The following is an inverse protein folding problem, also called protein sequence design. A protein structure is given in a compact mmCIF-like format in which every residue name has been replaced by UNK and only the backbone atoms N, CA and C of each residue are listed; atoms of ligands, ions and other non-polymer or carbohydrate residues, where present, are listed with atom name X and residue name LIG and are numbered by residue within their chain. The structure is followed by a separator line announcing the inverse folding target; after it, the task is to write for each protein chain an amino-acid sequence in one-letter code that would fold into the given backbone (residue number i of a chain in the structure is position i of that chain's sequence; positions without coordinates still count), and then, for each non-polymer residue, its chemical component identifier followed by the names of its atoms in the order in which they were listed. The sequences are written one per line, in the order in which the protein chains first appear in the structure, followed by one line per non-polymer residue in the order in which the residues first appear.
data_IF_123948842927
#
_entry.id   IF_123948842927
#
_cell.length_a   1.000
_cell.length_b   1.000
_cell.length_c   1.000
_cell.angle_alpha   90.00
_cell.angle_beta   90.00
_cell.angle_gamma   90.00
#
_symmetry.space_group_name_H-M   'P 1'
#
loop_
_entity.id
_entity.type
_entity.pdbx_description
1 polymer ?
#
# COMPACT_ATOMS: atom_id res chain seq x y z
N UNK A 1 -7.83 -11.22 14.06
CA UNK A 1 -6.78 -11.00 13.35
C UNK A 1 -6.07 -9.43 13.05
N UNK A 2 -7.13 -8.59 12.60
CA UNK A 2 -7.06 -7.51 12.04
C UNK A 2 -6.36 -6.04 12.88
N UNK A 3 -7.19 -6.47 14.16
CA UNK A 3 -6.94 -5.82 15.27
C UNK A 3 -5.17 -5.74 15.49
N UNK A 4 -4.90 -6.97 15.61
CA UNK A 4 -3.43 -7.16 15.95
C UNK A 4 -2.42 -6.98 15.20
N UNK A 5 -2.42 -6.43 13.59
CA UNK A 5 -1.66 -7.40 12.53
C UNK A 5 -0.50 -6.33 12.91
N UNK A 6 -0.96 -5.05 12.98
CA UNK A 6 0.29 -4.46 13.38
C UNK A 6 1.40 -4.47 14.50
N UNK A 7 0.98 -4.98 15.66
CA UNK A 7 1.45 -5.31 16.56
C UNK A 7 1.77 -6.13 17.18
N UNK A 8 1.18 -7.43 16.83
CA UNK A 8 1.46 -8.62 17.29
C UNK A 8 1.26 -9.84 15.80
N UNK A 9 2.01 -9.89 14.86
CA UNK A 9 2.15 -10.06 13.82
C UNK A 9 1.56 -12.06 13.76
N UNK A 10 2.45 -12.75 14.79
CA UNK A 10 1.80 -14.33 15.11
C UNK A 10 0.78 -14.81 15.09
N UNK A 11 0.06 -13.55 16.24
CA UNK A 11 -1.25 -14.16 16.89
C UNK A 11 -2.20 -13.05 15.64
N UNK A 12 -1.86 -12.22 15.01
CA UNK A 12 -2.81 -11.73 14.25
C UNK A 12 -3.00 -12.72 12.55
N UNK A 13 -2.05 -13.30 12.22
CA UNK A 13 -1.99 -14.88 11.25
C UNK A 13 -2.61 -15.89 11.74
N UNK A 14 -2.86 -16.20 12.61
CA UNK A 14 -3.20 -17.36 13.69
C UNK A 14 -4.75 -16.98 13.33
N UNK A 15 -4.98 -15.83 13.83
CA UNK A 15 -6.73 -15.16 13.84
C UNK A 15 -7.21 -15.38 12.10
N UNK A 16 -6.14 -14.38 11.52
CA UNK A 16 -6.36 -14.58 9.93
C UNK A 16 -6.46 -15.38 9.36
N UNK A 17 -5.41 -16.40 9.52
CA UNK A 17 -5.66 -18.04 8.99
C UNK A 17 -7.43 -18.64 9.16
N UNK A 18 -7.34 -18.86 10.58
CA UNK A 18 -8.62 -19.13 11.21
C UNK A 18 -9.84 -18.37 10.30
N UNK A 19 -10.09 -17.00 10.37
CA UNK A 19 -11.15 -16.47 9.38
C UNK A 19 -11.43 -16.61 8.02
N UNK A 20 -9.92 -16.98 7.16
CA UNK A 20 -10.02 -17.11 5.92
C UNK A 20 -10.28 -18.56 5.82
N UNK A 21 -10.20 -19.93 6.10
CA UNK A 21 -10.67 -20.92 6.76
C UNK A 21 -12.26 -21.00 6.83
N UNK A 22 -12.58 -20.32 7.52
CA UNK A 22 -14.08 -19.94 7.92
C UNK A 22 -14.58 -19.39 6.89
N UNK A 23 -14.27 -17.99 6.79
CA UNK A 23 -14.73 -17.37 4.96
C UNK A 23 -14.91 -18.29 3.69
N UNK A 24 -14.10 -19.09 3.79
CA UNK A 24 -13.92 -20.05 2.76
C UNK A 24 -15.00 -20.84 2.39
N UNK A 25 -15.78 -21.35 3.58
CA UNK A 25 -16.80 -22.35 4.05
C UNK A 25 -17.83 -21.23 3.60
N UNK A 26 -17.84 -19.99 4.04
CA UNK A 26 -18.88 -19.21 4.12
C UNK A 26 -19.45 -18.35 2.79
N UNK A 27 -18.68 -18.80 1.62
CA UNK A 27 -18.65 -18.01 0.42
C UNK A 27 -19.72 -18.82 -0.46
N UNK A 28 -20.44 -17.94 -1.19
CA UNK A 28 -21.59 -18.10 -2.01
C UNK A 28 -21.29 -19.00 -3.32
N UNK A 29 -20.24 -18.63 -3.90
CA UNK A 29 -19.38 -19.20 -5.03
C UNK A 29 -18.04 -19.65 -4.62
N UNK A 30 -17.87 -21.06 -5.23
CA UNK A 30 -16.52 -21.72 -5.27
C UNK A 30 -15.45 -20.93 -6.13
N UNK A 31 -14.36 -21.19 -5.71
CA UNK A 31 -13.16 -20.29 -5.92
C UNK A 31 -13.00 -20.57 -7.90
N UNK A 32 -13.71 -21.12 -8.46
CA UNK A 32 -13.61 -21.93 -9.57
C UNK A 32 -14.47 -20.75 -10.03
N UNK A 33 -15.40 -20.60 -10.31
CA UNK A 33 -17.30 -20.25 -10.62
C UNK A 33 -16.81 -19.03 -10.63
N UNK A 34 -16.35 -18.21 -9.80
CA UNK A 34 -16.71 -16.80 -9.63
C UNK A 34 -14.94 -16.03 -10.85
N UNK A 35 -15.90 -15.13 -11.54
CA UNK A 35 -15.19 -14.44 -12.38
C UNK A 35 -14.20 -13.59 -12.65
N UNK A 36 -14.18 -13.20 -10.93
CA UNK A 36 -13.05 -12.45 -10.65
C UNK A 36 -12.07 -13.45 -9.50
N UNK A 37 -11.71 -14.36 -9.53
CA UNK A 37 -10.88 -15.11 -9.18
C UNK A 37 -9.65 -15.86 -10.34
N UNK A 38 -10.77 -15.75 -11.25
CA UNK A 38 -10.33 -16.45 -13.00
C UNK A 38 -8.72 -15.46 -12.81
N UNK A 39 -8.82 -14.70 -13.64
CA UNK A 39 -7.54 -13.57 -13.17
C UNK A 39 -6.32 -13.62 -12.81
N UNK A 40 -6.63 -13.92 -11.18
CA UNK A 40 -6.27 -14.32 -10.42
C UNK A 40 -5.24 -15.38 -10.58
N UNK A 41 -6.17 -16.19 -10.19
CA UNK A 41 -5.45 -17.74 -10.78
C UNK A 41 -4.80 -18.13 -11.69
N UNK A 42 -5.35 -17.28 -13.15
CA UNK A 42 -4.27 -17.32 -14.53
C UNK A 42 -2.86 -16.70 -14.05
N UNK A 43 -2.72 -15.43 -12.99
CA UNK A 43 -1.46 -15.22 -12.38
C UNK A 43 -0.62 -16.16 -11.41
N UNK A 44 -1.75 -17.01 -10.71
CA UNK A 44 -1.13 -17.80 -9.76
C UNK A 44 -0.51 -18.87 -10.80
N UNK A 45 -0.92 -19.14 -11.57
CA UNK A 45 -0.42 -20.34 -12.70
C UNK A 45 0.86 -19.44 -13.12
N UNK A 46 0.92 -18.46 -13.94
CA UNK A 46 1.90 -18.10 -14.46
C UNK A 46 3.25 -17.64 -13.95
N UNK A 47 2.92 -17.68 -12.39
CA UNK A 47 4.05 -17.39 -11.27
C UNK A 47 4.73 -18.89 -11.41
N UNK A 48 3.82 -19.44 -10.82
CA UNK A 48 4.32 -21.03 -10.60
C UNK A 48 5.31 -21.58 -12.00
N UNK A 49 4.56 -21.36 -13.26
CA UNK A 49 5.53 -21.58 -14.41
C UNK A 49 6.64 -20.87 -14.47
N UNK A 50 6.81 -19.50 -14.53
CA UNK A 50 7.81 -18.85 -14.14
C UNK A 50 8.63 -19.49 -13.13
N UNK A 51 8.48 -20.05 -11.82
CA UNK A 51 9.17 -20.17 -10.94
C UNK A 51 9.98 -22.02 -11.54
N UNK A 52 9.17 -22.40 -11.97
CA UNK A 52 9.85 -24.25 -12.92
C UNK A 52 10.53 -23.53 -13.81
N UNK A 53 9.98 -23.02 -14.39
CA UNK A 53 10.98 -22.92 -15.39
C UNK A 53 12.19 -22.19 -15.37
N UNK A 54 12.19 -21.41 -14.69
CA UNK A 54 13.74 -20.75 -14.26
C UNK A 54 14.41 -21.75 -13.16
N UNK A 55 14.00 -23.00 -12.41
CA UNK A 55 14.81 -23.52 -11.60
C UNK A 55 14.84 -24.68 -12.68
N UNK A 56 14.41 -25.16 -13.55
CA UNK A 56 14.22 -26.74 -14.10
C UNK A 56 14.90 -26.20 -15.70
N UNK A 57 14.67 -25.48 -15.93
CA UNK A 57 14.78 -25.60 -18.04
C UNK A 57 15.91 -24.05 -17.94
N UNK A 58 15.90 -22.98 -17.44
CA UNK A 58 16.60 -21.77 -17.85
C UNK A 58 18.14 -22.11 -17.20
N UNK A 59 18.88 -22.35 -18.16
CA UNK A 59 20.50 -22.74 -17.91
C UNK A 59 20.92 -20.42 -17.01
N UNK A 60 20.70 -20.42 -16.28
CA UNK A 60 20.70 -19.12 -15.76
C UNK A 60 22.35 -18.33 -15.83
N UNK A 61 22.85 -17.55 -16.85
CA UNK A 61 23.82 -16.99 -16.33
C UNK A 61 24.25 -15.91 -15.14
N UNK A 62 23.20 -16.31 -14.85
CA UNK A 62 23.69 -15.50 -12.89
C UNK A 62 23.34 -16.70 -11.63
N UNK A 63 23.59 -18.07 -12.23
CA UNK A 63 23.31 -19.55 -11.44
C UNK A 63 24.41 -19.16 -10.47
N UNK A 64 25.52 -18.69 -10.07
CA UNK A 64 26.70 -18.72 -9.63
C UNK A 64 26.37 -17.56 -8.36
N UNK A 65 25.34 -16.63 -9.02
CA UNK A 65 25.42 -15.69 -8.27
C UNK A 65 24.09 -15.19 -7.34
N UNK A 66 23.31 -16.05 -7.88
CA UNK A 66 21.71 -16.04 -7.44
C UNK A 66 20.64 -17.23 -7.36
N UNK A 67 20.03 -17.95 -6.70
CA UNK A 67 19.70 -19.23 -6.11
C UNK A 67 18.32 -18.69 -6.32
N UNK A 68 18.02 -19.79 -7.81
CA UNK A 68 16.74 -19.90 -8.68
C UNK A 68 15.78 -20.45 -7.83
N UNK A 69 15.75 -21.25 -6.40
CA UNK A 69 15.24 -21.38 -5.54
C UNK A 69 14.50 -20.03 -4.64
N UNK A 70 14.94 -19.13 -5.21
CA UNK A 70 14.11 -18.03 -4.42
C UNK A 70 12.65 -17.82 -4.95
N UNK A 71 12.70 -17.71 -6.53
CA UNK A 71 11.13 -18.23 -7.42
C UNK A 71 10.25 -18.74 -6.58
N UNK A 72 10.75 -19.97 -6.00
CA UNK A 72 9.94 -20.93 -5.46
C UNK A 72 9.32 -20.09 -4.12
N UNK A 73 10.43 -19.41 -3.37
CA UNK A 73 9.82 -19.09 -1.87
C UNK A 73 9.18 -17.64 -2.60
N UNK A 74 9.75 -17.20 -3.44
CA UNK A 74 8.68 -15.60 -3.81
C UNK A 74 7.24 -15.80 -3.85
N UNK A 75 6.77 -17.15 -4.40
CA UNK A 75 5.57 -17.39 -4.81
C UNK A 75 4.42 -17.16 -3.70
N UNK A 76 5.24 -17.28 -2.39
CA UNK A 76 4.45 -17.30 -1.17
C UNK A 76 4.27 -15.98 -0.89
N UNK A 77 4.33 -14.87 -1.54
CA UNK A 77 4.64 -13.26 -1.41
C UNK A 77 3.08 -13.35 -2.39
N UNK A 78 2.45 -14.01 -2.86
CA UNK A 78 1.32 -13.96 -3.84
C UNK A 78 0.10 -14.81 -3.77
N UNK A 79 0.74 -16.22 -3.67
CA UNK A 79 -0.49 -17.39 -3.56
C UNK A 79 -1.43 -17.17 -2.41
N UNK A 80 -0.64 -17.16 -1.15
CA UNK A 80 -1.79 -16.95 -0.22
C UNK A 80 -2.48 -16.10 -0.22
N UNK A 81 -2.05 -14.54 -1.07
CA UNK A 81 -3.06 -13.55 -0.68
C UNK A 81 -4.28 -13.49 -1.82
N UNK A 82 -3.79 -14.55 -2.71
CA UNK A 82 -4.93 -14.18 -3.86
C UNK A 82 -6.23 -15.78 -3.20
N UNK A 83 -5.42 -16.14 -1.87
CA UNK A 83 -6.64 -16.84 -1.06
C UNK A 83 -7.30 -16.08 -0.29
N UNK A 84 -6.79 -15.04 0.43
CA UNK A 84 -7.32 -14.50 0.93
C UNK A 84 -8.18 -13.45 0.35
N UNK A 85 -7.86 -12.84 -0.90
CA UNK A 85 -8.83 -12.09 -1.96
C UNK A 85 -9.83 -12.39 -1.54
N UNK A 86 -10.01 -14.00 -1.98
CA UNK A 86 -11.36 -14.63 -1.85
C UNK A 86 -12.47 -15.15 0.07
N UNK A 87 -11.26 -15.74 0.37
CA UNK A 87 -11.85 -15.80 1.61
C UNK A 87 -12.50 -14.60 2.72
N UNK A 88 -11.55 -13.60 2.25
CA UNK A 88 -12.05 -12.70 3.48
C UNK A 88 -13.89 -11.77 2.79
N UNK A 89 -14.10 -12.42 1.25
CA UNK A 89 -15.01 -11.38 0.79
C UNK A 89 -16.51 -11.33 2.18
N UNK A 90 -16.72 -12.86 2.45
CA UNK A 90 -18.37 -12.89 3.47
C UNK A 90 -18.27 -11.97 4.41
N UNK A 91 -16.72 -11.47 5.11
CA UNK A 91 -16.65 -10.34 5.93
C UNK A 91 -16.98 -9.32 5.16
N UNK A 92 -17.02 -8.77 4.46
CA UNK A 92 -16.82 -7.53 3.86
C UNK A 92 -17.70 -7.26 2.75
N UNK A 93 -18.77 -7.86 2.79
CA UNK A 93 -20.26 -7.67 1.71
C UNK A 93 -20.94 -6.51 2.39
N UNK A 94 -21.54 -6.58 3.53
CA UNK A 94 -22.40 -5.52 3.82
C UNK A 94 -21.30 -4.04 4.04
N UNK A 95 -22.20 -2.98 4.36
CA UNK A 95 -21.42 -1.56 4.33
C UNK A 95 -21.07 -1.45 6.04
N UNK A 96 -22.10 -2.39 6.80
CA UNK A 96 -21.47 -2.50 7.91
C UNK A 96 -20.53 -3.39 8.58
N UNK A 97 -20.48 -4.48 7.81
CA UNK A 97 -19.01 -4.90 7.77
C UNK A 97 -17.87 -4.50 7.23
N UNK A 98 -17.93 -3.71 6.27
CA UNK A 98 -16.97 -2.99 6.04
C UNK A 98 -16.53 -1.42 7.27
N UNK A 99 -17.46 -0.92 7.65
CA UNK A 99 -17.07 -0.06 8.65
C UNK A 99 -16.52 -0.95 9.79
N UNK A 100 -17.00 -1.81 10.38
CA UNK A 100 -17.29 -2.75 11.33
C UNK A 100 -15.27 -3.14 11.15
N UNK A 101 -14.61 -3.52 9.75
CA UNK A 101 -13.35 -3.65 9.70
C UNK A 101 -12.65 -2.47 9.93
N UNK A 102 -13.26 -1.51 9.30
CA UNK A 102 -12.48 -0.07 9.08
C UNK A 102 -12.25 0.72 10.95
N UNK A 103 -13.14 0.27 11.79
CA UNK A 103 -13.07 0.31 13.15
C UNK A 103 -12.15 -0.88 14.10
N UNK A 104 -11.82 -1.61 13.59
CA UNK A 104 -10.87 -2.55 13.79
C UNK A 104 -8.96 -2.28 13.63
N UNK A 105 -9.69 -1.89 12.14
CA UNK A 105 -8.40 -1.44 12.12
C UNK A 105 -7.53 -0.05 12.09
N UNK A 106 -8.62 1.11 12.62
CA UNK A 106 -8.64 2.38 13.20
C UNK A 106 -7.76 1.57 14.83
N UNK A 107 -8.65 1.14 15.26
CA UNK A 107 -8.46 1.00 16.93
C UNK A 107 -7.45 -0.14 16.87
N UNK A 108 -7.07 -1.13 15.49
CA UNK A 108 -5.30 -1.76 16.00
C UNK A 108 -3.67 -0.82 15.93
N UNK A 109 -4.10 0.44 15.02
CA UNK A 109 -3.51 1.25 15.08
C UNK A 109 -3.31 2.09 16.49
N UNK A 110 -3.43 1.91 16.96
CA UNK A 110 -3.01 2.39 18.73
C UNK A 110 -1.69 2.43 19.34
N UNK A 111 -1.17 0.75 19.28
CA UNK A 111 0.13 0.50 19.20
C UNK A 111 1.20 1.07 18.49
N UNK A 112 0.98 1.53 17.44
CA UNK A 112 1.84 1.80 15.90
C UNK A 112 1.63 3.61 16.19
N UNK A 113 1.12 4.37 17.00
CA UNK A 113 1.03 5.53 17.39
C UNK A 113 1.36 5.85 18.65
N UNK A 114 1.41 5.49 20.08
CA UNK A 114 2.45 5.04 20.86
C UNK A 114 3.72 4.65 20.83
N UNK A 115 4.09 3.65 20.22
CA UNK A 115 5.29 3.46 19.80
C UNK A 115 5.96 4.36 19.05
N UNK A 116 5.02 4.61 18.25
CA UNK A 116 5.86 5.67 17.26
C UNK A 116 6.31 7.33 17.44
N UNK A 117 5.21 7.74 18.53
CA UNK A 117 5.34 9.27 19.04
C UNK A 117 6.42 8.89 19.87
N UNK A 118 6.15 7.47 20.70
CA UNK A 118 7.86 7.00 21.88
C UNK A 118 8.90 7.80 21.50
N UNK A 119 9.14 6.72 20.34
CA UNK A 119 10.11 6.47 19.58
C UNK A 119 10.67 7.69 19.22
N UNK A 120 9.88 8.73 18.31
CA UNK A 120 10.46 10.17 18.19
C UNK A 120 10.14 11.12 19.20
N UNK A 121 9.05 11.27 20.06
CA UNK A 121 9.62 12.29 20.94
C UNK A 121 10.79 12.11 22.49
N UNK A 122 10.47 10.45 22.20
CA UNK A 122 11.30 10.22 24.06
C UNK A 122 12.22 8.75 23.28
N UNK A 123 12.75 8.88 22.17
CA UNK A 123 13.59 7.71 21.69
C UNK A 123 13.54 6.23 22.56
N UNK A 124 12.55 6.26 22.13
CA UNK A 124 12.00 4.77 22.62
C UNK A 124 12.96 4.23 21.39
N UNK A 125 13.13 2.80 22.01
CA UNK A 125 13.98 1.75 21.25
C UNK A 125 14.11 0.47 21.53
N UNK A 126 13.94 -0.93 20.99
CA UNK A 126 14.02 -2.07 21.58
C UNK A 126 14.81 -2.96 20.67
N UNK A 127 14.99 -4.05 20.95
CA UNK A 127 13.25 -5.10 21.07
C UNK A 127 12.97 -4.42 22.21
N UNK A 128 11.61 -4.44 22.60
CA UNK A 128 10.96 -4.65 23.60
C UNK A 128 10.16 -6.01 23.59
N UNK A 129 10.30 -7.11 24.68
CA UNK A 129 9.83 -8.76 24.50
C UNK A 129 8.89 -8.71 25.76
N UNK A 130 7.76 -9.40 25.57
CA UNK A 130 6.56 -9.60 26.51
C UNK A 130 6.34 -11.09 25.87
N UNK A 131 5.72 -11.71 26.80
CA UNK A 131 5.36 -13.24 27.15
C UNK A 131 6.20 -14.06 26.53
N UNK A 132 7.49 -13.90 27.23
CA UNK A 132 8.84 -15.45 27.28
C UNK A 132 9.43 -15.05 25.13
N UNK A 133 8.97 -13.91 24.64
CA UNK A 133 9.37 -13.29 23.37
C UNK A 133 8.63 -13.92 22.39
N UNK A 134 6.93 -14.26 22.76
CA UNK A 134 6.24 -14.50 22.00
C UNK A 134 5.84 -13.29 21.19
N UNK A 135 5.88 -12.00 22.06
CA UNK A 135 5.48 -10.15 21.22
C UNK A 135 7.07 -10.37 21.04
N UNK A 136 7.67 -9.75 20.40
CA UNK A 136 9.26 -8.63 20.20
C UNK A 136 8.78 -7.36 19.00
N UNK A 137 8.84 -6.60 19.41
CA UNK A 137 8.77 -5.24 18.77
C UNK A 137 10.08 -4.31 18.66
N UNK A 138 10.24 -4.95 17.81
CA UNK A 138 11.91 -4.09 16.41
C UNK A 138 11.54 -2.81 16.58
N UNK A 139 11.34 -1.75 17.51
CA UNK A 139 11.83 -0.63 17.70
C UNK A 139 13.38 -0.07 17.33
N UNK A 140 13.43 0.28 15.93
CA UNK A 140 14.51 0.85 15.88
C UNK A 140 15.16 2.27 16.00
N UNK A 141 16.33 2.38 16.66
CA UNK A 141 16.17 4.04 16.54
C UNK A 141 16.01 4.79 15.11
N UNK A 142 15.88 6.03 15.80
CA UNK A 142 15.70 6.57 14.26
C UNK A 142 16.91 7.29 14.04
N UNK A 143 17.15 6.95 13.18
CA UNK A 143 18.52 7.24 12.03
C UNK A 143 18.83 8.61 11.58
N UNK A 144 19.80 9.55 11.36
CA UNK A 144 20.05 10.64 11.25
C UNK A 144 20.17 10.69 9.79
N UNK A 145 19.52 11.53 8.57
CA UNK A 145 17.80 11.72 8.35
C UNK A 145 17.23 10.85 8.61
N UNK A 146 16.14 10.36 9.71
CA UNK A 146 15.18 9.41 9.25
C UNK A 146 13.55 9.84 10.18
N UNK A 147 12.80 9.00 9.76
CA UNK A 147 11.24 9.41 10.43
C UNK A 147 10.74 8.50 10.97
N UNK A 148 9.83 8.82 11.81
CA UNK A 148 8.88 7.39 12.53
C UNK A 148 9.19 6.67 11.66
N UNK A 149 9.17 5.50 12.44
CA UNK A 149 8.82 4.44 11.83
C UNK A 149 7.90 3.33 12.75
N UNK A 150 7.95 3.43 14.27
CA UNK A 150 6.95 2.54 14.97
C UNK A 150 7.57 0.93 15.44
N UNK A 151 6.23 0.74 14.63
CA UNK A 151 6.74 -0.75 15.20
C UNK A 151 6.70 -1.56 13.54
N UNK A 152 7.00 -0.67 12.67
CA UNK A 152 7.83 -0.83 11.38
C UNK A 152 9.56 -0.94 11.24
N UNK A 153 10.17 -1.96 9.95
CA UNK A 153 11.11 -2.05 9.91
C UNK A 153 11.67 -0.60 9.02
N UNK A 154 10.90 0.10 8.39
CA UNK A 154 11.61 1.67 8.08
C UNK A 154 9.84 2.58 7.91
N UNK A 155 10.63 3.68 7.86
CA UNK A 155 9.49 4.92 7.70
C UNK A 155 8.76 4.70 6.73
N UNK A 156 8.97 4.46 5.52
CA UNK A 156 8.35 4.21 4.69
C UNK A 156 6.63 3.16 4.39
N UNK A 157 7.23 1.75 5.67
CA UNK A 157 6.17 1.06 5.80
C UNK A 157 5.35 1.94 6.55
N UNK A 158 5.99 2.42 7.30
CA UNK A 158 4.79 3.17 8.50
C UNK A 158 4.34 3.99 8.38
N UNK A 159 4.77 4.85 7.01
CA UNK A 159 3.97 6.02 6.44
C UNK A 159 2.73 5.43 5.36
N UNK A 160 3.14 4.30 4.87
CA UNK A 160 2.24 3.74 3.90
C UNK A 160 0.79 2.39 4.95
N UNK A 161 0.93 2.28 5.91
CA UNK A 161 0.07 2.07 7.04
C UNK A 161 -0.81 2.94 7.54
N UNK A 162 -0.32 3.92 7.88
CA UNK A 162 -0.91 5.27 7.94
C UNK A 162 -1.44 6.07 7.49
N UNK A 163 -1.57 5.73 5.85
CA UNK A 163 -2.39 6.45 4.66
C UNK A 163 -2.79 5.30 4.19
N UNK A 164 -3.39 4.03 4.94
CA UNK A 164 -4.03 3.06 4.95
C UNK A 164 -5.67 3.65 5.77
N UNK A 165 -5.16 3.85 7.11
CA UNK A 165 -5.46 4.15 7.85
C UNK A 165 -6.10 5.63 7.77
N UNK A 166 -5.48 6.57 7.58
CA UNK A 166 -6.44 8.29 7.11
C UNK A 166 -7.53 8.46 6.66
N UNK A 167 -7.77 7.58 5.49
CA UNK A 167 -9.40 8.04 4.84
C UNK A 167 -10.59 7.12 5.64
N UNK A 168 -9.77 6.15 6.91
CA UNK A 168 -10.77 5.97 7.43
C UNK A 168 -11.21 6.60 8.55
N UNK A 169 -10.09 7.39 8.79
CA UNK A 169 -10.84 8.46 10.09
C UNK A 169 -11.13 9.60 9.69
N UNK A 170 -10.95 9.70 8.39
CA UNK A 170 -11.52 10.81 7.82
C UNK A 170 -13.25 10.63 7.46
N UNK A 171 -13.11 9.06 7.00
CA UNK A 171 -14.57 8.25 7.33
C UNK A 171 -15.60 9.07 8.15
N UNK A 172 -14.72 8.65 9.60
CA UNK A 172 -15.23 8.63 11.07
C UNK A 172 -16.01 10.31 10.76
N UNK A 173 -15.18 11.26 11.16
CA UNK A 173 -15.68 12.30 11.24
C UNK A 173 -16.54 12.87 10.04
N UNK A 174 -16.50 12.13 8.97
CA UNK A 174 -17.40 12.80 7.82
C UNK A 174 -19.21 12.11 8.23
N UNK A 175 -19.07 11.22 9.17
CA UNK A 175 -20.20 10.05 9.56
C UNK A 175 -20.89 11.28 10.37
N UNK A 176 -22.29 11.28 10.10
CA UNK A 176 -23.11 12.00 10.67
C UNK A 176 -23.50 11.43 11.99
N UNK A 177 -23.40 11.94 13.21
CA UNK A 177 -23.23 11.38 14.25
C UNK A 177 -23.59 12.44 15.38
N UNK A 178 -24.30 12.78 16.28
CA UNK A 178 -24.39 13.49 17.49
C UNK A 178 -24.31 13.38 18.61
N UNK A 179 -23.21 12.42 18.85
CA UNK A 179 -22.35 12.03 20.04
C UNK A 179 -20.98 12.82 20.02
N UNK A 180 -21.07 14.32 20.70
CA UNK A 180 -19.96 14.99 20.60
C UNK A 180 -18.59 14.06 21.36
N UNK A 181 -18.74 13.54 22.15
CA UNK A 181 -17.68 12.57 22.94
C UNK A 181 -17.19 11.83 22.44
N UNK A 182 -17.61 11.20 21.04
CA UNK A 182 -17.52 10.45 20.10
C UNK A 182 -16.82 10.76 19.09
N UNK A 183 -17.23 12.23 18.84
CA UNK A 183 -16.67 13.09 17.37
C UNK A 183 -15.43 13.34 17.85
N UNK A 184 -15.23 13.99 19.29
CA UNK A 184 -14.04 14.58 19.94
C UNK A 184 -12.48 13.29 20.08
N UNK A 185 -13.18 12.21 19.94
CA UNK A 185 -12.04 10.90 20.02
C UNK A 185 -12.00 10.39 18.61
N UNK A 186 -12.81 10.54 17.85
CA UNK A 186 -12.39 10.32 16.30
C UNK A 186 -11.56 11.22 15.65
N UNK A 187 -11.86 12.72 16.15
CA UNK A 187 -10.75 14.08 15.68
C UNK A 187 -9.79 14.04 16.05
N UNK A 188 -9.36 13.32 17.41
CA UNK A 188 -8.36 13.13 18.13
C UNK A 188 -7.25 12.05 17.93
N UNK A 189 -8.16 10.32 17.12
CA UNK A 189 -7.16 9.89 15.90
C UNK A 189 -6.70 10.29 14.74
N UNK A 190 -7.48 11.03 13.48
CA UNK A 190 -7.51 11.93 13.23
C UNK A 190 -6.12 12.96 13.33
N UNK A 191 -5.87 13.63 13.73
CA UNK A 191 -4.97 14.62 14.02
C UNK A 191 -3.70 13.21 14.52
N UNK A 192 -3.68 12.64 15.16
CA UNK A 192 -2.59 11.85 15.62
C UNK A 192 -2.10 11.14 14.60
N UNK A 193 -3.00 10.36 13.62
CA UNK A 193 -2.65 9.77 12.72
C UNK A 193 -1.91 10.70 11.94
N UNK A 194 -2.48 11.43 11.30
CA UNK A 194 -1.74 12.34 10.28
C UNK A 194 -0.67 13.25 11.02
N UNK A 195 -0.52 13.54 12.10
CA UNK A 195 1.37 14.10 12.81
C UNK A 195 2.13 12.76 12.51
N UNK A 196 1.67 11.85 13.02
CA UNK A 196 2.46 10.52 12.83
C UNK A 196 3.12 10.28 11.39
N UNK A 197 1.87 10.19 10.47
CA UNK A 197 2.14 10.16 9.19
C UNK A 197 3.24 11.27 8.34
N UNK A 198 2.77 12.51 9.16
CA UNK A 198 3.81 13.66 8.38
C UNK A 198 5.03 13.40 9.26
N UNK A 199 5.24 12.90 10.28
CA UNK A 199 6.35 12.76 10.93
C UNK A 199 7.01 11.22 10.88
N UNK A 200 6.67 10.55 9.74
CA UNK A 200 7.10 9.44 8.71
C UNK A 200 8.66 9.92 7.86
N UNK A 201 8.90 11.26 7.61
CA UNK A 201 9.17 12.20 6.50
C UNK A 201 9.03 11.11 5.16
N UNK A 202 7.93 9.92 5.08
CA UNK A 202 7.79 9.62 3.96
C UNK A 202 6.94 10.58 2.76
N UNK A 203 7.73 10.81 1.56
CA UNK A 203 7.05 11.77 0.79
C UNK A 203 5.30 10.82 0.00
N UNK A 204 5.52 9.73 -0.04
CA UNK A 204 4.51 9.02 -0.16
C UNK A 204 3.18 9.32 0.86
N UNK A 205 3.59 9.17 2.14
CA UNK A 205 2.88 9.60 3.28
C UNK A 205 2.44 10.90 3.27
N UNK A 206 2.91 11.93 3.00
CA UNK A 206 2.21 13.42 2.36
C UNK A 206 1.64 13.75 1.61
N UNK A 207 1.73 13.01 0.17
CA UNK A 207 0.96 13.13 -1.29
C UNK A 207 -0.19 12.47 -0.27
N UNK A 208 0.03 11.17 0.08
CA UNK A 208 -1.19 10.49 0.70
C UNK A 208 -1.95 11.11 1.58
N UNK A 209 -1.90 11.82 2.38
CA UNK A 209 -2.72 13.17 3.35
C UNK A 209 -3.24 14.13 2.76
N UNK A 210 -2.58 14.85 1.82
CA UNK A 210 -3.01 15.86 0.92
C UNK A 210 -4.21 15.44 -0.20
N UNK A 211 -3.99 14.07 -0.85
CA UNK A 211 -5.21 14.01 -2.09
C UNK A 211 -6.15 13.36 -1.21
N UNK A 212 -5.79 12.22 -0.05
CA UNK A 212 -7.26 11.60 0.71
C UNK A 212 -8.50 12.45 0.32
N UNK A 213 -8.62 13.97 1.07
CA UNK A 213 -8.96 15.34 1.49
C UNK A 213 -10.50 15.03 0.75
N UNK A 214 -9.76 15.86 -0.52
CA UNK A 214 -10.94 16.38 -1.64
C UNK A 214 -11.99 14.91 -2.39
N UNK A 215 -10.86 13.55 -1.79
CA UNK A 215 -11.34 12.58 -2.33
C UNK A 215 -12.32 11.79 -1.45
N UNK A 216 -12.32 11.97 -0.11
CA UNK A 216 -12.94 11.86 0.83
C UNK A 216 -14.38 13.18 0.93
N UNK A 217 -14.48 13.93 0.60
CA UNK A 217 -15.52 15.06 0.08
C UNK A 217 -16.74 14.48 -1.10
N UNK A 218 -15.59 13.51 -1.62
CA UNK A 218 -16.48 12.96 -2.68
C UNK A 218 -16.54 13.37 -4.13
N UNK A 219 -17.63 13.73 -5.33
CA UNK A 219 -17.41 13.55 -6.56
C UNK A 219 -17.03 14.65 -6.87
N UNK A 220 -17.31 16.16 -6.11
CA UNK A 220 -17.06 17.61 -6.47
C UNK A 220 -15.71 17.60 -5.77
N UNK A 221 -15.18 17.05 -5.13
CA UNK A 221 -13.36 17.45 -4.56
C UNK A 221 -12.57 16.58 -5.26
N UNK A 222 -13.39 15.55 -5.33
CA UNK A 222 -12.35 14.40 -6.89
C UNK A 222 -12.22 15.45 -7.96
N UNK A 223 -13.70 16.22 -8.55
CA UNK A 223 -13.29 16.86 -9.60
C UNK A 223 -12.86 18.03 -9.72
N UNK A 224 -12.63 18.52 -8.12
CA UNK A 224 -11.62 19.79 -7.68
C UNK A 224 -10.28 19.48 -8.20
N UNK A 225 -9.09 18.16 -7.18
CA UNK A 225 -9.04 17.67 -6.99
C UNK A 225 -7.73 17.30 -8.34
N UNK A 226 -8.53 16.70 -9.39
CA UNK A 226 -8.42 17.20 -10.89
C UNK A 226 -7.91 18.24 -11.82
N UNK A 227 -8.62 19.12 -11.07
CA UNK A 227 -8.53 20.38 -11.55
C UNK A 227 -7.45 20.83 -11.32
N UNK A 228 -6.67 20.92 -10.00
CA UNK A 228 -5.72 21.40 -9.44
C UNK A 228 -4.39 20.63 -10.14
N UNK A 229 -4.39 19.46 -9.97
CA UNK A 229 -2.98 18.21 -10.36
C UNK A 229 -2.26 19.54 -11.52
N UNK A 230 -3.29 19.42 -12.71
CA UNK A 230 -2.05 19.86 -13.60
C UNK A 230 -1.51 22.02 -13.20
N UNK A 231 -2.65 22.17 -12.21
CA UNK A 231 -2.18 23.74 -12.04
C UNK A 231 -0.90 23.33 -10.75
N UNK A 232 -0.67 22.52 -10.00
CA UNK A 232 0.42 21.89 -9.36
C UNK A 232 1.36 21.40 -9.65
N UNK A 233 1.44 20.55 -10.86
CA UNK A 233 2.45 20.34 -11.94
C UNK A 233 2.74 21.27 -12.45
N UNK A 234 2.12 22.15 -13.51
CA UNK A 234 2.79 23.23 -13.91
C UNK A 234 3.69 23.96 -13.15
N UNK A 235 3.41 24.41 -11.70
CA UNK A 235 3.65 25.43 -10.69
C UNK A 235 4.89 25.17 -10.31
N UNK A 236 5.09 23.38 -10.00
CA UNK A 236 6.10 22.40 -9.85
C UNK A 236 7.42 22.94 -11.06
N UNK A 237 6.85 22.50 -12.29
CA UNK A 237 7.47 22.65 -13.34
C UNK A 237 8.44 24.17 -13.13
N UNK A 238 7.24 24.94 -13.11
CA UNK A 238 8.38 26.46 -12.93
C UNK A 238 9.36 26.71 -12.37
N UNK A 239 8.57 26.17 -11.04
CA UNK A 239 9.88 26.28 -9.66
C UNK A 239 11.03 25.67 -10.27
N UNK A 240 11.50 24.74 -10.86
CA UNK A 240 12.23 23.68 -11.22
C UNK A 240 12.79 24.38 -12.41
N UNK A 241 12.07 24.61 -12.94
CA UNK A 241 12.76 25.43 -14.84
C UNK A 241 13.70 26.63 -14.44
N UNK A 242 13.25 27.44 -13.36
CA UNK A 242 13.78 28.69 -13.56
C UNK A 242 14.69 29.15 -12.15
N UNK A 243 15.75 30.22 -12.68
CA UNK A 243 16.22 31.20 -11.65
C UNK A 243 15.43 31.51 -9.54
N UNK A 244 14.06 31.12 -10.32
CA UNK A 244 13.52 31.14 -8.58
C UNK A 244 13.49 30.71 -7.49
N UNK A 245 14.70 29.69 -7.93
CA UNK A 245 14.97 28.55 -6.68
C UNK A 245 15.43 29.26 -5.29
N UNK A 246 15.90 30.40 -5.44
CA UNK A 246 16.26 30.62 -4.26
C UNK A 246 15.33 31.35 -3.18
N UNK A 247 14.70 32.66 -3.82
CA UNK A 247 13.64 32.95 -3.03
C UNK A 247 12.46 32.40 -2.42
N UNK A 248 12.25 31.55 -3.16
CA UNK A 248 11.36 30.75 -2.34
C UNK A 248 11.00 30.00 -1.29
N UNK A 249 12.18 28.99 -1.65
CA UNK A 249 13.05 28.39 -0.68
C UNK A 249 13.19 28.83 0.70
N UNK A 250 13.91 30.37 0.47
CA UNK A 250 14.12 31.02 1.25
C UNK A 250 13.30 31.70 2.25
N UNK A 251 12.00 32.22 1.61
CA UNK A 251 10.76 32.12 2.24
C UNK A 251 9.94 30.91 3.18
N UNK A 252 10.22 30.11 2.83
CA UNK A 252 9.22 28.68 3.17
C UNK A 252 10.23 28.04 4.14
N UNK A 253 11.48 28.27 4.31
CA UNK A 253 12.50 28.20 4.57
C UNK A 253 12.41 27.82 6.48
N UNK A 254 11.76 29.04 7.00
CA UNK A 254 11.16 29.73 8.25
C UNK A 254 10.79 28.90 8.65
N UNK A 255 9.43 28.37 8.15
CA UNK A 255 8.32 27.81 8.40
C UNK A 255 8.13 26.28 8.79
N UNK A 256 9.25 25.33 7.83
CA UNK A 256 9.61 23.88 7.59
C UNK A 256 10.55 23.91 8.45
N UNK A 257 10.57 22.42 9.06
CA UNK A 257 11.70 21.53 9.76
C UNK A 257 12.72 21.48 8.80
N UNK A 258 13.90 21.80 8.87
CA UNK A 258 15.09 21.47 8.31
C UNK A 258 15.34 20.06 6.97
N UNK A 259 14.59 18.88 8.17
CA UNK A 259 14.48 17.71 7.70
C UNK A 259 13.51 17.69 6.46
N UNK A 260 12.31 18.38 6.38
CA UNK A 260 11.75 18.46 5.55
C UNK A 260 11.84 19.10 4.13
N UNK A 261 12.90 19.86 4.40
CA UNK A 261 13.63 20.50 3.33
C UNK A 261 14.38 19.99 2.47
N UNK A 262 15.39 18.95 3.33
CA UNK A 262 16.22 18.20 2.75
C UNK A 262 15.33 16.91 1.63
N UNK A 263 14.34 16.86 2.10
CA UNK A 263 13.61 15.57 1.20
C UNK A 263 13.53 16.36 -0.31
N UNK A 264 13.81 17.63 -0.45
CA UNK A 264 13.47 18.39 -1.71
C UNK A 264 14.40 18.92 -2.67
N UNK A 265 15.61 19.05 -1.48
CA UNK A 265 16.86 19.99 -1.94
C UNK A 265 17.77 18.93 -2.21
N UNK A 266 18.85 19.42 -3.44
CA UNK A 266 19.75 18.67 -4.06
C UNK A 266 20.83 17.95 -3.16
N UNK A 267 20.68 18.67 -1.60
CA UNK A 267 21.94 18.29 -0.91
C UNK A 267 21.21 16.79 -0.28
N UNK A 268 19.72 16.58 -0.04
CA UNK A 268 19.52 15.12 0.43
C UNK A 268 19.33 14.03 -0.53
N UNK A 269 20.10 14.30 -1.76
CA UNK A 269 20.65 13.25 -2.69
C UNK A 269 21.83 13.24 -2.63
N UNK A 270 22.43 13.94 -2.78
CA UNK A 270 24.58 13.92 -2.52
C UNK A 270 24.28 12.78 -1.87
N UNK A 271 25.32 11.95 -2.52
CA UNK A 271 25.71 10.36 -1.76
C UNK A 271 24.78 9.98 -2.42
N UNK A 272 23.53 9.54 -2.71
CA UNK A 272 22.62 8.74 -3.69
C UNK A 272 23.86 7.96 -4.92
N UNK A 273 24.10 6.63 -4.49
CA UNK A 273 24.81 5.45 -5.46
C UNK A 273 24.12 5.29 -6.56
N UNK A 274 22.52 5.77 -7.02
CA UNK A 274 21.96 5.39 -8.04
C UNK A 274 21.14 6.09 -8.35
N UNK A 275 20.02 6.87 -9.26
CA UNK A 275 19.15 7.88 -9.43
C UNK A 275 18.01 6.69 -9.62
N UNK A 276 16.76 6.87 -9.41
CA UNK A 276 15.65 5.97 -9.79
C UNK A 276 15.30 5.46 -11.51
N UNK A 277 15.95 6.26 -11.92
CA UNK A 277 15.65 6.40 -13.64
C UNK A 277 16.88 5.45 -14.28
N UNK A 278 17.96 5.15 -13.42
CA UNK A 278 19.31 4.05 -13.56
C UNK A 278 18.53 2.98 -12.84
N UNK A 279 18.23 2.56 -12.29
CA UNK A 279 17.48 1.44 -11.38
C UNK A 279 16.36 1.05 -12.49
N UNK A 280 15.66 1.69 -12.91
CA UNK A 280 14.59 1.66 -14.01
C UNK A 280 14.79 1.14 -15.22
N UNK A 281 16.03 1.88 -16.00
CA UNK A 281 16.90 1.35 -16.74
C UNK A 281 17.05 0.12 -16.78
N UNK A 282 18.28 -0.34 -15.92
CA UNK A 282 18.76 -1.85 -15.56
C UNK A 282 17.56 -2.84 -15.42
N UNK A 283 16.43 -2.43 -15.08
CA UNK A 283 15.61 -3.40 -14.68
C UNK A 283 14.78 -3.64 -15.89
N UNK A 284 14.05 -2.81 -17.31
CA UNK A 284 14.28 -3.05 -18.15
C UNK A 284 14.93 -3.56 -19.28
N UNK A 285 16.12 -3.87 -19.08
CA UNK A 285 17.25 -4.12 -19.81
C UNK A 285 16.89 -5.94 -19.31
N UNK A 286 16.86 -6.39 -17.86
CA UNK A 286 16.26 -7.33 -17.45
C UNK A 286 14.96 -8.07 -18.06
N UNK A 287 13.94 -7.09 -18.10
CA UNK A 287 13.06 -7.42 -18.59
C UNK A 287 13.06 -7.96 -20.51
N UNK A 288 13.89 -6.70 -20.35
CA UNK A 288 14.06 -7.94 -22.15
C UNK A 288 14.79 -9.02 -22.44
N UNK A 289 15.64 -9.45 -21.66
CA UNK A 289 16.33 -10.53 -21.61
C UNK A 289 15.46 -11.73 -21.71
N UNK A 290 14.32 -11.58 -20.66
CA UNK A 290 13.82 -12.64 -20.10
C UNK A 290 12.07 -12.24 -19.93
N UNK A 291 11.24 -11.65 -21.29
CA UNK A 291 9.86 -11.27 -21.23
C UNK A 291 8.62 -12.20 -20.69
N UNK A 292 8.88 -13.29 -20.87
CA UNK A 292 7.80 -14.23 -20.77
C UNK A 292 8.02 -14.56 -19.46
N UNK A 293 9.08 -15.42 -18.92
CA UNK A 293 9.63 -15.77 -17.53
C UNK A 293 9.92 -15.31 -16.59
N UNK A 294 10.32 -13.85 -16.57
CA UNK A 294 11.49 -13.15 -15.89
C UNK A 294 12.33 -13.81 -15.47
N UNK A 295 13.70 -13.11 -14.44
CA UNK A 295 14.63 -13.60 -14.36
C UNK A 295 14.42 -14.51 -12.58
N UNK A 296 13.87 -14.21 -12.15
CA UNK A 296 13.47 -14.87 -10.67
C UNK A 296 13.16 -13.71 -9.69
N UNK A 297 12.54 -13.97 -8.24
CA UNK A 297 12.06 -13.48 -7.18
C UNK A 297 13.63 -13.04 -6.35
N UNK A 298 13.32 -11.65 -6.08
CA UNK A 298 14.61 -11.35 -5.65
C UNK A 298 16.34 -11.18 -6.40
N UNK A 299 16.24 -11.47 -7.88
CA UNK A 299 17.60 -11.68 -8.49
C UNK A 299 17.75 -10.53 -8.71
N UNK A 300 16.85 -9.26 -9.14
CA UNK A 300 17.00 -7.46 -9.66
C UNK A 300 18.44 -7.00 -8.51
N UNK A 301 18.05 -7.49 -7.27
CA UNK A 301 18.97 -6.90 -5.87
C UNK A 301 20.55 -7.22 -6.63
N UNK A 302 20.68 -8.88 -7.13
CA UNK A 302 21.98 -9.59 -6.76
C UNK A 302 22.56 -8.90 -8.00
N UNK A 303 21.45 -8.91 -9.15
CA UNK A 303 22.19 -8.65 -10.12
C UNK A 303 22.66 -7.11 -10.56
N UNK A 304 21.92 -6.17 -10.13
CA UNK A 304 21.85 -5.06 -9.94
C UNK A 304 23.68 -4.60 -9.14
N UNK A 305 23.39 -5.01 -8.20
CA UNK A 305 24.69 -5.15 -7.21
C UNK A 305 25.83 -5.09 -7.94
N UNK A 306 26.41 -6.61 -8.97
CA UNK A 306 26.89 -6.73 -9.83
C UNK A 306 27.24 -5.99 -11.05
N UNK A 307 26.17 -5.57 -11.40
CA UNK A 307 26.41 -4.62 -12.67
C UNK A 307 26.63 -3.12 -12.28
N UNK A 308 26.45 -2.25 -11.03
CA UNK A 308 26.92 -0.92 -10.59
C UNK A 308 27.79 -0.84 -9.30
N UNK A 309 28.09 -2.22 -8.47
CA UNK A 309 29.05 -2.41 -7.49
C UNK A 309 27.91 -1.67 -6.35
N UNK A 310 26.74 -1.16 -6.60
CA UNK A 310 25.83 -0.68 -5.50
C UNK A 310 24.81 -1.71 -5.15
N UNK A 311 24.01 -2.04 -3.71
CA UNK A 311 23.15 -2.28 -3.46
C UNK A 311 21.74 -1.82 -3.39
N UNK A 312 20.84 -2.16 -4.46
CA UNK A 312 19.45 -2.18 -3.98
C UNK A 312 18.40 -2.94 -3.81
N UNK A 313 17.49 -2.83 -2.92
CA UNK A 313 16.82 -4.30 -2.47
C UNK A 313 15.56 -4.50 -3.66
N UNK A 314 15.38 -3.83 -4.61
CA UNK A 314 14.66 -3.95 -5.50
C UNK A 314 14.29 -2.97 -6.56
N UNK A 315 13.51 -3.02 -7.62
CA UNK A 315 13.45 -1.70 -8.59
C UNK A 315 12.47 -0.34 -8.50
N UNK A 316 12.14 -0.31 -7.31
CA UNK A 316 11.24 0.60 -6.85
C UNK A 316 10.37 0.87 -7.56
N UNK A 317 10.00 0.14 -8.41
CA UNK A 317 8.24 -0.14 -8.82
C UNK A 317 7.73 -1.54 -8.74
N UNK A 318 6.54 -1.88 -8.06
CA UNK A 318 6.33 -3.66 -8.02
C UNK A 318 5.43 -3.79 -9.53
N UNK A 319 5.35 -3.24 -10.59
CA UNK A 319 5.02 -3.66 -11.80
C UNK A 319 6.00 -4.07 -12.58
N UNK A 320 7.25 -3.37 -12.49
CA UNK A 320 8.62 -3.95 -13.27
C UNK A 320 9.53 -5.40 -12.35
N UNK A 321 9.37 -5.10 -10.46
CA UNK A 321 9.77 -6.05 -10.03
C UNK A 321 8.86 -7.35 -10.14
N UNK A 322 7.57 -7.25 -10.10
CA UNK A 322 6.75 -8.68 -10.80
C UNK A 322 7.53 -9.08 -12.48
N UNK A 323 7.47 -8.06 -12.57
CA UNK A 323 7.86 -8.54 -14.43
C UNK A 323 9.36 -9.06 -14.57
N UNK A 324 10.07 -8.36 -13.78
CA UNK A 324 11.51 -8.83 -13.68
C UNK A 324 11.40 -10.05 -13.06
N UNK A 325 11.07 -10.52 -12.24
CA UNK A 325 10.38 -11.79 -11.37
C UNK A 325 9.85 -13.32 -11.98
N UNK A 326 8.62 -12.06 -12.74
CA UNK A 326 8.00 -13.51 -13.31
C UNK A 326 7.34 -13.46 -14.50
N UNK A 327 7.91 -12.15 -15.73
CA UNK A 327 7.43 -12.13 -16.90
C UNK A 327 6.71 -11.24 -16.63
N UNK A 328 6.54 -10.19 -18.05
CA UNK A 328 5.27 -9.22 -18.61
C UNK A 328 3.97 -9.75 -18.59
N UNK A 329 3.54 -11.55 -18.92
CA UNK A 329 2.82 -11.72 -18.90
C UNK A 329 1.85 -11.57 -17.21
N UNK A 330 2.94 -12.63 -16.20
CA UNK A 330 2.21 -12.17 -14.72
C UNK A 330 2.02 -10.85 -14.40
N UNK A 331 3.02 -9.82 -14.51
CA UNK A 331 2.64 -8.23 -14.03
C UNK A 331 1.77 -7.95 -14.55
N UNK A 332 1.55 -8.16 -16.44
CA UNK A 332 0.14 -7.66 -17.08
C UNK A 332 -0.92 -8.16 -16.37
N UNK A 333 -1.54 -9.18 -16.55
CA UNK A 333 -2.74 -9.61 -16.01
C UNK A 333 -2.77 -9.44 -14.41
N UNK A 334 -1.78 -9.42 -13.06
CA UNK A 334 -2.17 -8.76 -11.93
C UNK A 334 -2.64 -7.56 -12.38
N UNK A 335 -1.69 -6.39 -12.81
CA UNK A 335 -1.93 -4.80 -12.98
C UNK A 335 -3.34 -4.68 -13.62
N UNK A 336 -3.57 -5.47 -14.81
CA UNK A 336 -4.84 -4.91 -15.30
C UNK A 336 -6.34 -5.44 -14.43
N UNK A 337 -6.17 -6.56 -13.59
CA UNK A 337 -7.01 -7.05 -12.93
C UNK A 337 -7.17 -5.77 -11.50
N UNK A 338 -6.24 -5.35 -11.26
CA UNK A 338 -6.39 -4.43 -10.22
C UNK A 338 -6.48 -3.30 -10.78
N UNK A 339 -6.70 -2.73 -11.36
CA UNK A 339 -6.93 -1.21 -12.18
C UNK A 339 -8.03 -1.66 -12.51
N UNK A 340 -9.02 -2.81 -12.86
CA UNK A 340 -9.96 -2.90 -13.33
C UNK A 340 -11.01 -2.98 -12.21
N UNK A 341 -10.84 -3.93 -10.78
CA UNK A 341 -11.50 -3.30 -9.33
C UNK A 341 -11.58 -1.80 -8.72
N UNK A 342 -10.29 -1.50 -9.25
CA UNK A 342 -10.40 0.02 -8.83
C UNK A 342 -11.55 1.10 -9.21
N UNK A 343 -11.16 0.90 -11.21
CA UNK A 343 -12.01 1.81 -11.77
C UNK A 343 -13.54 1.05 -11.22
N UNK A 344 -13.63 0.32 -11.81
CA UNK A 344 -15.15 -0.32 -11.10
C UNK A 344 -15.90 -0.07 -10.36
N UNK A 345 -15.01 -0.19 -9.09
CA UNK A 345 -15.74 0.11 -7.71
C UNK A 345 -15.78 1.46 -7.79
N UNK A 346 -14.83 2.25 -7.96
CA UNK A 346 -14.60 3.89 -8.25
C UNK A 346 -15.66 4.75 -8.89
N UNK A 347 -16.17 4.53 -10.62
CA UNK A 347 -17.02 4.15 -10.73
C UNK A 347 -18.55 4.03 -10.08
N UNK A 348 -18.69 3.49 -9.11
CA UNK A 348 -20.12 2.92 -8.72
C UNK A 348 -19.91 3.71 -7.15
N UNK A 349 -19.14 3.95 -6.66
CA UNK A 349 -18.78 4.97 -5.60
C UNK A 349 -19.25 6.08 -6.13
N UNK A 350 -18.73 6.58 -6.84
CA UNK A 350 -18.77 8.35 -7.18
C UNK A 350 -19.77 8.41 -8.22
N UNK A 351 -20.49 7.96 -8.22
CA UNK A 351 -22.00 8.29 -9.24
C UNK A 351 -22.85 8.26 -8.56
N UNK A 352 -23.32 8.14 -7.48
CA UNK A 352 -24.23 8.52 -6.34
C UNK A 352 -24.86 9.60 -5.85
N UNK A 353 -25.14 10.60 -6.41
CA UNK A 353 -24.63 11.95 -5.50
C UNK A 353 -25.56 12.53 -4.22
N UNK A 354 -26.76 11.60 -4.30
CA UNK A 354 -27.86 11.94 -3.24
C UNK A 354 -27.58 10.87 -2.35
N UNK A 355 -26.54 10.18 -1.83
CA UNK A 355 -26.34 9.46 -0.62
C UNK A 355 -25.35 9.54 0.18
N UNK A 356 -24.08 10.68 0.36
CA UNK A 356 -23.19 10.60 0.62
C UNK A 356 -22.61 10.26 1.97
N UNK A 357 -23.72 10.02 2.82
CA UNK A 357 -23.21 9.39 4.28
C UNK A 357 -23.39 7.43 3.98
N UNK A 358 -24.21 7.07 2.87
CA UNK A 358 -24.35 5.87 2.69
C UNK A 358 -22.91 4.95 2.19
N UNK A 359 -22.41 5.76 1.61
CA UNK A 359 -20.84 5.03 1.17
C UNK A 359 -19.40 5.94 1.50
N UNK A 360 -19.50 6.56 2.01
CA UNK A 360 -18.54 7.03 2.91
C UNK A 360 -17.11 6.00 3.49
N UNK A 361 -17.69 5.08 3.63
CA UNK A 361 -16.45 3.74 3.93
C UNK A 361 -15.94 2.70 2.93
N UNK A 362 -17.23 3.03 1.58
CA UNK A 362 -16.44 2.45 0.96
C UNK A 362 -15.59 3.51 -0.31
N UNK A 363 -16.03 4.50 0.32
CA UNK A 363 -15.21 5.79 -0.47
C UNK A 363 -13.49 5.77 0.42
N UNK A 364 -13.60 5.33 1.69
CA UNK A 364 -11.99 5.39 2.35
C UNK A 364 -11.60 3.75 1.90
N UNK A 365 -12.41 2.67 1.46
CA UNK A 365 -11.99 1.93 1.19
C UNK A 365 -11.47 2.32 -0.68
N UNK A 366 -11.65 2.29 -1.50
CA UNK A 366 -11.16 2.82 -2.21
C UNK A 366 -10.22 3.87 -2.53
N UNK A 367 -9.93 5.04 -1.36
CA UNK A 367 -9.14 5.93 -1.41
C UNK A 367 -7.74 5.57 -0.94
N UNK A 368 -7.99 4.81 -0.09
CA UNK A 368 -6.92 3.57 0.66
C UNK A 368 -6.42 2.63 -0.31
N UNK A 369 -6.99 1.85 -1.00
CA UNK A 369 -6.43 0.88 -2.06
C UNK A 369 -5.78 1.53 -3.32
N UNK A 370 -6.32 2.99 -3.86
CA UNK A 370 -6.27 3.19 -4.94
C UNK A 370 -4.93 4.18 -4.70
N UNK A 371 -4.12 4.65 -3.35
CA UNK A 371 -3.39 5.45 -3.24
C UNK A 371 -2.49 4.14 -2.75
N UNK A 372 -2.47 3.13 -2.24
CA UNK A 372 -1.36 2.26 -2.34
C UNK A 372 -0.95 1.39 -3.29
N UNK A 373 -1.61 1.33 -4.42
CA UNK A 373 -1.79 0.80 -5.52
C UNK A 373 -0.80 1.83 -6.57
N UNK A 374 -1.00 3.16 -6.28
CA UNK A 374 -0.33 4.28 -6.81
C UNK A 374 0.73 4.03 -6.33
N UNK A 375 1.64 4.35 -5.09
CA UNK A 375 2.83 4.36 -4.17
C UNK A 375 3.44 3.45 -4.30
N UNK A 376 3.17 2.20 -5.03
CA UNK A 376 3.53 0.98 -5.14
C UNK A 376 4.93 1.57 -6.79
N UNK A 377 4.12 2.51 -7.29
CA UNK A 377 4.81 2.88 -8.94
C UNK A 377 6.25 3.50 -8.70
N UNK A 378 6.29 4.10 -7.52
CA UNK A 378 7.79 4.75 -6.63
C UNK A 378 8.41 4.03 -5.64
N UNK A 379 7.41 3.21 -4.93
CA UNK A 379 8.16 2.86 -4.24
C UNK A 379 7.78 1.26 -3.73
N UNK A 380 8.75 0.61 -3.17
CA UNK A 380 7.96 -1.54 -2.97
C UNK A 380 7.81 -1.25 -1.19
N UNK A 381 6.15 -1.12 -0.77
CA UNK A 381 6.13 -1.23 0.66
C UNK A 381 5.37 -2.66 0.46
N UNK A 382 4.69 -3.11 -0.72
CA UNK A 382 4.20 -4.56 -0.74
C UNK A 382 5.16 -6.00 -0.04
N UNK A 383 5.99 -6.12 -0.40
CA UNK A 383 6.84 -6.98 0.41
C UNK A 383 6.63 -7.35 2.40
N UNK A 384 6.39 -6.00 3.01
CA UNK A 384 5.81 -6.56 4.26
C UNK A 384 4.33 -6.89 4.52
N UNK A 385 4.51 -7.97 5.11
CA UNK A 385 3.14 -9.00 5.16
C UNK A 385 2.10 -7.82 6.03
N UNK A 386 2.10 -7.44 6.88
CA UNK A 386 0.96 -6.40 7.23
C UNK A 386 1.03 -5.78 6.40
N UNK A 387 1.17 -4.68 5.39
CA UNK A 387 0.67 -4.18 4.18
C UNK A 387 0.11 -4.86 3.30
N UNK A 388 0.49 -5.83 2.91
CA UNK A 388 0.43 -6.97 2.02
C UNK A 388 -1.30 -7.74 2.48
N UNK A 389 -1.61 -8.06 3.51
CA UNK A 389 -2.52 -8.83 3.94
C UNK A 389 -3.56 -7.38 3.77
N UNK A 390 -3.35 -5.91 4.47
CA UNK A 390 -4.71 -5.62 4.46
C UNK A 390 -4.86 -4.57 2.82
N UNK A 391 -3.81 -4.73 1.56
CA UNK A 391 -3.72 -4.36 0.70
C UNK A 391 -5.10 -5.03 -0.09
N UNK A 392 -4.39 -6.77 0.41
CA UNK A 392 -5.81 -7.69 -0.44
C UNK A 392 -7.46 -7.80 0.22
N UNK A 393 -7.40 -7.83 1.27
CA UNK A 393 -8.76 -7.26 1.97
C UNK A 393 -9.12 -6.28 1.69
N UNK A 394 -8.57 -5.23 1.47
CA UNK A 394 -9.13 -3.85 0.92
C UNK A 394 -9.89 -4.42 -1.02
N UNK A 395 -8.92 -4.83 -1.46
CA UNK A 395 -9.66 -5.11 -2.84
C UNK A 395 -10.29 -6.21 -2.87
N UNK A 396 -10.29 -7.05 -1.42
CA UNK A 396 -11.71 -7.61 -1.62
C UNK A 396 -13.03 -7.12 -0.97
N UNK A 397 -12.77 -6.19 -0.39
CA UNK A 397 -13.88 -5.32 -0.10
C UNK A 397 -14.41 -4.47 -1.15
N UNK A 398 -13.50 -3.80 -2.06
CA UNK A 398 -14.08 -3.66 -3.39
C UNK A 398 -14.61 -3.89 -4.69
N UNK A 399 -13.84 -4.93 -4.69
CA UNK A 399 -14.73 -6.37 -5.60
C UNK A 399 -16.30 -6.27 -5.06
N UNK A 400 -16.73 -6.74 -3.51
CA UNK A 400 -17.76 -6.71 -3.22
C UNK A 400 -19.16 -5.52 -3.55
N UNK A 401 -18.32 -4.39 -3.45
CA UNK A 401 -18.89 -2.85 -3.75
C UNK A 401 -19.44 -3.17 -5.23
N UNK A 402 -18.61 -3.72 -6.36
CA UNK A 402 -19.16 -3.93 -7.62
C UNK A 402 -20.37 -5.08 -7.85
N UNK A 403 -19.87 -6.40 -6.96
CA UNK A 403 -21.00 -6.90 -6.84
C UNK A 403 -22.50 -6.95 -6.40
N UNK A 404 -22.55 -6.58 -5.10
CA UNK A 404 -23.39 -5.64 -4.58
C UNK A 404 -24.21 -4.79 -5.93
N UNK A 405 -23.95 -4.27 -6.31
CA UNK A 405 -24.12 -3.41 -6.94
C UNK A 405 -25.52 -4.41 -8.46
N UNK A 406 -24.47 -5.09 -8.58
CA UNK A 406 -25.26 -6.17 -10.00
C UNK A 406 -27.20 -6.17 -9.11
N UNK A 407 -27.17 -6.55 -7.42
CA UNK A 407 -28.37 -6.98 -7.27
C UNK A 407 -29.47 -5.88 -6.64
N UNK A 408 -28.96 -4.32 -6.81
CA UNK A 408 -30.00 -3.21 -6.77
C UNK A 408 -30.12 -2.60 -7.86
N UNK A 409 -30.55 -3.23 -9.35
CA UNK A 409 -30.90 -2.72 -10.62
C UNK A 409 -32.37 -2.36 -10.56
N UNK A 410 -33.25 -2.17 -9.15
CA UNK A 410 -34.76 -2.38 -9.52
C UNK A 410 -35.43 -0.66 -8.72
N UNK A 411 -34.73 -0.18 -7.61
CA UNK A 411 -35.08 0.93 -7.10
C UNK A 411 -35.23 2.21 -6.86
N UNK A 412 -34.21 2.45 -8.33
CA UNK A 412 -34.37 3.66 -8.59
C UNK A 412 -35.21 4.00 -10.66
N UNK A 413 -36.11 3.48 -10.61
CA UNK A 413 -36.65 3.66 -11.47
C UNK A 413 -38.60 4.14 -11.28
N UNK A 414 -38.57 5.02 -10.57
CA UNK A 414 -39.49 5.78 -10.69
C UNK A 414 -38.64 7.52 -9.95
#
# INVERSE_FOLDING_TARGET
GIFFLPSTLFISILFLLTAAIIGSFLQKKSFLIDKWNKPFLTFGILIVVSALVQNFVLSNNYADIWDPRLSLVGIGNWIPFIWFFWAFQPFLDSKEERRLFALTLISGTVPVLITGFGQYFFNWNGPFETLNGLIIWYQKPIENPGGLSGLFNHQNYAGSWLIFIWPFCLALILEKRNDLLKKLVEFCFLIFTGLAAFLTYSRNAWIGLIVSLPIMIGKKGFNLLLAIIPIISLTFLLIFSTSFKGHLLDSISNFLPDKFLLEFAPEGYEGLDATRFEIFLSAINLIKSNPFFGIGAASFSKIYQLETTFWKGHAHNLPIELAVSYGLPAAIILCATIIIIIFLSGKIIFSKEKSDNLFIFDRAFWVASSFFIFSQLYDIQYFDGKISIIAWILIAGLKNVIENQSYYPLINRE
#
